data_IF_698691699435
#
_entry.id   IF_698691699435
#
_cell.length_a   1.000
_cell.length_b   1.000
_cell.length_c   1.000
_cell.angle_alpha   90.00
_cell.angle_beta   90.00
_cell.angle_gamma   90.00
#
_symmetry.space_group_name_H-M   'P 1'
#
loop_
_entity.id
_entity.type
_entity.pdbx_description
1 polymer ?
#
# COMPACT_ATOMS: atom_id res chain seq x y z
N UNK A 1 -23.69 -22.68 28.41
CA UNK A 1 -23.07 -21.69 27.30
C UNK A 1 -21.47 -21.53 27.28
N UNK A 2 -20.98 -22.20 26.40
CA UNK A 2 -19.16 -22.34 26.28
C UNK A 2 -19.20 -20.68 25.67
N UNK A 3 -18.35 -19.74 26.44
CA UNK A 3 -17.86 -18.59 26.08
C UNK A 3 -16.78 -18.21 25.75
N UNK A 4 -16.45 -18.54 24.02
CA UNK A 4 -14.94 -18.77 23.97
C UNK A 4 -14.13 -16.48 23.86
N UNK A 5 -13.34 -16.45 24.96
CA UNK A 5 -12.77 -15.60 25.45
C UNK A 5 -11.62 -15.67 24.05
N UNK A 6 -11.54 -14.45 23.88
CA UNK A 6 -10.56 -14.07 22.76
C UNK A 6 -9.77 -13.40 23.50
N UNK A 7 -8.23 -13.44 23.67
CA UNK A 7 -7.23 -12.62 24.53
C UNK A 7 -6.41 -12.87 23.33
N UNK A 8 -5.46 -11.31 23.29
CA UNK A 8 -4.23 -11.08 22.55
C UNK A 8 -3.09 -11.59 23.74
N UNK A 9 -2.73 -12.60 23.21
CA UNK A 9 -1.37 -13.40 23.88
C UNK A 9 -0.06 -12.73 23.70
N UNK A 10 0.37 -12.07 22.65
CA UNK A 10 1.41 -11.29 22.44
C UNK A 10 1.22 -9.72 22.17
N UNK A 11 2.06 -9.34 23.16
CA UNK A 11 2.36 -7.85 23.74
C UNK A 11 2.74 -7.42 22.20
N UNK A 12 1.93 -6.19 21.57
CA UNK A 12 2.18 -5.01 20.49
C UNK A 12 3.41 -5.13 20.46
N UNK A 13 4.05 -5.08 19.24
CA UNK A 13 5.87 -4.54 18.91
C UNK A 13 6.65 -6.07 19.43
N UNK A 14 6.05 -7.53 19.83
CA UNK A 14 7.00 -8.32 19.76
C UNK A 14 7.51 -9.54 18.94
N UNK A 15 6.02 -9.12 18.33
CA UNK A 15 6.60 -9.63 16.83
C UNK A 15 6.18 -8.90 16.12
N UNK A 16 7.16 -9.65 14.46
CA UNK A 16 6.95 -8.69 13.44
C UNK A 16 7.17 -9.49 12.01
N UNK A 17 6.12 -9.15 11.08
CA UNK A 17 6.17 -10.07 10.32
C UNK A 17 7.53 -9.71 9.07
N UNK A 18 8.04 -10.50 8.17
CA UNK A 18 8.78 -10.17 7.34
C UNK A 18 9.04 -9.04 6.66
N UNK A 19 10.23 -8.46 6.33
CA UNK A 19 10.05 -7.25 5.52
C UNK A 19 9.52 -7.00 4.20
N UNK A 20 8.09 -6.43 4.04
CA UNK A 20 7.76 -6.32 2.79
C UNK A 20 8.91 -5.50 1.68
N UNK A 21 8.93 -5.65 0.64
CA UNK A 21 9.63 -4.46 -0.68
C UNK A 21 8.29 -3.95 -1.67
N UNK A 22 8.57 -2.66 -1.47
CA UNK A 22 7.77 -2.23 -2.22
C UNK A 22 8.22 -1.07 -3.38
N UNK A 23 8.10 -1.12 -4.14
CA UNK A 23 8.94 -0.15 -5.40
C UNK A 23 8.17 0.46 -6.30
N UNK A 24 7.75 2.25 -5.85
CA UNK A 24 6.94 2.84 -6.39
C UNK A 24 7.65 3.72 -7.47
N UNK A 25 7.15 4.24 -8.80
CA UNK A 25 7.76 4.63 -9.90
C UNK A 25 6.79 6.09 -10.18
N UNK A 26 7.39 7.08 -10.28
CA UNK A 26 6.57 8.41 -10.74
C UNK A 26 7.54 8.53 -12.10
N UNK A 27 7.03 8.97 -13.26
CA UNK A 27 7.84 10.15 -13.95
C UNK A 27 6.52 10.76 -14.39
N UNK A 28 7.09 12.24 -14.50
CA UNK A 28 6.44 13.96 -14.71
C UNK A 28 7.18 14.56 -16.11
N UNK A 29 5.99 15.17 -16.35
CA UNK A 29 6.65 15.92 -17.70
C UNK A 29 6.32 17.22 -17.45
N UNK A 30 6.98 18.27 -17.58
CA UNK A 30 6.37 19.80 -17.50
C UNK A 30 6.30 19.99 -19.19
N UNK A 31 5.26 20.79 -19.84
CA UNK A 31 4.99 21.27 -21.73
C UNK A 31 5.08 22.57 -21.00
N UNK A 32 5.67 23.33 -21.48
CA UNK A 32 5.69 24.79 -21.81
C UNK A 32 4.93 24.73 -22.89
N UNK A 33 3.85 25.51 -22.82
CA UNK A 33 2.66 25.58 -23.71
C UNK A 33 2.43 27.25 -24.67
N UNK A 34 2.24 28.00 -25.40
CA UNK A 34 1.87 29.03 -26.23
C UNK A 34 1.52 30.14 -24.69
N UNK A 35 1.54 30.94 -25.14
CA UNK A 35 0.88 32.08 -24.17
C UNK A 35 0.94 32.32 -22.36
N UNK A 36 2.30 31.55 -22.13
CA UNK A 36 2.46 31.46 -20.67
C UNK A 36 1.89 30.06 -20.13
N UNK A 37 0.93 29.71 -21.11
CA UNK A 37 0.07 28.11 -20.30
C UNK A 37 1.40 26.71 -19.93
N UNK A 38 1.13 26.16 -18.59
CA UNK A 38 1.64 24.95 -18.21
C UNK A 38 1.03 23.55 -18.29
N UNK A 39 1.52 22.76 -18.74
CA UNK A 39 0.91 21.37 -19.17
C UNK A 39 1.69 20.54 -17.85
N UNK A 40 1.54 19.83 -17.09
CA UNK A 40 2.09 18.87 -16.17
C UNK A 40 1.48 17.62 -16.14
N UNK A 41 1.90 16.61 -17.31
CA UNK A 41 1.15 15.53 -17.42
C UNK A 41 2.04 14.78 -16.36
N UNK A 42 1.66 13.31 -15.54
CA UNK A 42 2.12 12.32 -14.53
C UNK A 42 1.63 11.01 -14.96
N UNK A 43 2.62 10.31 -14.67
CA UNK A 43 1.89 8.67 -15.02
C UNK A 43 3.08 8.52 -13.46
N UNK A 44 2.16 7.57 -12.34
CA UNK A 44 2.64 6.84 -11.20
C UNK A 44 2.11 5.51 -11.30
N UNK A 45 2.80 4.31 -10.93
CA UNK A 45 2.64 2.95 -11.08
C UNK A 45 3.51 2.64 -10.04
N UNK A 46 2.27 1.87 -8.80
CA UNK A 46 2.90 1.35 -7.87
C UNK A 46 2.66 0.18 -7.30
N UNK A 47 3.60 -0.47 -6.75
CA UNK A 47 4.02 -1.67 -6.74
C UNK A 47 4.59 -2.43 -8.37
N UNK A 48 5.55 -2.07 -8.65
CA UNK A 48 6.37 -2.25 -9.98
C UNK A 48 6.18 -3.33 -10.05
N UNK A 49 7.12 -3.91 -8.98
CA UNK A 49 7.76 -5.21 -9.04
C UNK A 49 6.11 -6.53 -8.66
N UNK A 50 4.81 -6.04 -8.52
CA UNK A 50 3.61 -6.72 -8.21
C UNK A 50 4.10 -7.76 -7.28
N UNK A 51 4.41 -7.14 -5.73
CA UNK A 51 4.77 -8.01 -5.12
C UNK A 51 3.21 -8.26 -3.85
N UNK A 52 3.16 -8.98 -3.24
CA UNK A 52 2.09 -9.67 -2.41
C UNK A 52 2.64 -9.92 -0.85
N UNK A 53 3.37 -8.93 -0.49
CA UNK A 53 3.45 -9.03 1.12
C UNK A 53 2.47 -8.93 2.00
N UNK A 54 2.25 -9.10 3.15
CA UNK A 54 0.90 -8.90 4.56
C UNK A 54 1.91 -7.55 4.75
N UNK A 55 0.55 -6.82 5.48
CA UNK A 55 0.70 -5.68 5.95
C UNK A 55 0.27 -5.79 7.47
N UNK A 56 -0.53 -6.98 7.41
CA UNK A 56 -1.26 -6.96 8.68
C UNK A 56 -1.84 -8.05 9.06
N UNK A 57 -1.35 -9.04 10.17
CA UNK A 57 -2.13 -10.28 10.47
C UNK A 57 -2.78 -10.30 11.57
N UNK A 58 -3.82 -11.51 11.71
CA UNK A 58 -4.50 -11.20 13.21
C UNK A 58 -3.63 -11.77 14.04
N UNK A 59 -3.53 -11.14 15.40
CA UNK A 59 -2.83 -11.08 16.81
C UNK A 59 -3.60 -11.70 17.49
N UNK A 60 -5.00 -12.06 17.38
CA UNK A 60 -5.85 -12.79 18.45
C UNK A 60 -5.82 -14.06 18.25
N UNK A 61 -5.02 -14.98 19.26
CA UNK A 61 -5.27 -16.35 19.73
C UNK A 61 -6.46 -16.96 19.39
N UNK A 62 -6.28 -18.06 18.60
CA UNK A 62 -7.62 -18.74 18.37
C UNK A 62 -7.21 -19.70 16.83
N UNK A 63 -8.63 -19.95 15.72
CA UNK A 63 -8.29 -20.75 14.41
C UNK A 63 -7.37 -19.83 13.34
N UNK A 64 -7.97 -18.17 13.90
CA UNK A 64 -7.42 -17.47 12.73
C UNK A 64 -6.17 -16.98 13.27
N UNK A 65 -5.30 -17.58 13.90
CA UNK A 65 -4.11 -16.68 14.70
C UNK A 65 -2.91 -16.57 13.35
N UNK A 66 -2.26 -15.46 13.21
CA UNK A 66 -2.21 -14.72 12.24
C UNK A 66 -2.41 -15.16 10.43
N UNK A 67 -3.36 -15.19 10.58
CA UNK A 67 -4.27 -15.08 9.22
C UNK A 67 -3.91 -13.72 8.68
N UNK A 68 -3.54 -13.64 7.56
CA UNK A 68 -3.28 -11.83 7.10
C UNK A 68 -4.81 -11.27 6.83
N UNK A 69 -4.57 -10.28 7.46
CA UNK A 69 -6.16 -9.32 7.21
C UNK A 69 -5.71 -8.18 6.29
N UNK A 70 -4.96 -7.85 6.34
CA UNK A 70 -4.27 -6.73 4.66
C UNK A 70 -3.32 -6.99 4.32
N UNK A 71 -3.34 -7.31 3.24
CA UNK A 71 -2.33 -7.52 1.97
C UNK A 71 -1.80 -5.98 0.96
N UNK A 72 -0.39 -6.30 0.83
CA UNK A 72 0.20 -5.27 -0.19
C UNK A 72 -1.30 -5.04 -1.30
N UNK A 73 -1.22 -3.40 -1.37
CA UNK A 73 -2.06 -3.38 -2.61
C UNK A 73 -1.37 -3.37 -3.92
N UNK A 74 -1.92 -4.41 -4.85
CA UNK A 74 -1.65 -5.13 -6.33
C UNK A 74 -1.34 -3.81 -7.03
N UNK A 75 -0.58 -4.29 -7.85
CA UNK A 75 0.06 -3.34 -8.88
C UNK A 75 -1.53 -2.02 -9.77
N UNK A 76 -0.96 -1.16 -9.50
CA UNK A 76 -1.75 -0.19 -10.54
C UNK A 76 -1.43 1.20 -10.60
N UNK A 77 -1.95 1.80 -12.33
CA UNK A 77 -1.21 3.05 -12.57
C UNK A 77 -1.93 4.26 -12.18
N UNK A 78 -1.68 5.53 -11.67
CA UNK A 78 -2.57 6.20 -11.91
C UNK A 78 -2.11 7.39 -12.66
N UNK A 79 -2.73 7.73 -13.86
CA UNK A 79 -2.74 8.95 -14.59
C UNK A 79 -3.02 10.27 -14.05
N UNK A 80 -2.37 11.86 -14.22
CA UNK A 80 -2.88 12.37 -13.68
C UNK A 80 -2.59 13.78 -14.90
N UNK A 81 -2.93 15.25 -14.53
CA UNK A 81 -2.59 16.12 -15.09
C UNK A 81 -2.84 17.27 -14.55
N UNK A 82 -1.79 18.37 -14.32
CA UNK A 82 -2.37 19.90 -14.11
C UNK A 82 -1.92 20.96 -15.38
N UNK A 83 -2.90 21.90 -15.13
CA UNK A 83 -2.88 22.61 -16.04
C UNK A 83 -3.25 24.09 -15.33
N UNK A 84 -1.45 25.25 -15.69
CA UNK A 84 -1.59 26.17 -15.63
C UNK A 84 -1.90 27.43 -16.74
N UNK A 85 -2.84 28.65 -16.48
CA UNK A 85 -3.36 29.46 -17.26
C UNK A 85 -2.35 30.57 -16.61
#
# INVERSE_FOLDING_TARGET
MNGTVTKNLVQPGTMYEPRNHQFDFRVSKRIQLKNSRRLMANLDIYNLFNGTGVDVINAQYGPNWRRPVVLQTPRYAKISGQFDF
#
